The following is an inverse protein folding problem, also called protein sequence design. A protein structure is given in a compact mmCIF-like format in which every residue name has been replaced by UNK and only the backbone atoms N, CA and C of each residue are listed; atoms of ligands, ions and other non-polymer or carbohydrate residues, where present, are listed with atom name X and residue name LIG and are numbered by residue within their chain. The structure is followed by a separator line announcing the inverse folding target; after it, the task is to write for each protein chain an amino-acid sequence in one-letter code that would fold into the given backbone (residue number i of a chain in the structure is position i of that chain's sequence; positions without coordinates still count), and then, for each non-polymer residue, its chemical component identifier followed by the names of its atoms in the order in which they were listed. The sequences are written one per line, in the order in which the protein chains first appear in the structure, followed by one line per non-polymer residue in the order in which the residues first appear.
data_IF_180577086201
#
_entry.id   IF_180577086201
#
_cell.length_a   1.000
_cell.length_b   1.000
_cell.length_c   1.000
_cell.angle_alpha   90.00
_cell.angle_beta   90.00
_cell.angle_gamma   90.00
#
_symmetry.space_group_name_H-M   'P 1'
#
loop_
_entity.id
_entity.type
_entity.pdbx_description
1 polymer ?
#
# COMPACT_ATOMS: atom_id res chain seq x y z
N UNK A 1 8.00 -21.82 1.09
CA UNK A 1 6.82 -21.79 0.17
C UNK A 1 5.44 -22.79 0.62
N UNK A 2 5.03 -22.02 0.37
CA UNK A 2 3.00 -22.68 1.00
C UNK A 2 3.16 -23.17 -0.30
N UNK A 3 3.06 -24.71 -0.43
CA UNK A 3 3.06 -25.50 -1.61
C UNK A 3 1.42 -25.78 -1.92
N UNK A 4 0.28 -24.94 -1.04
CA UNK A 4 -1.31 -24.96 -1.80
C UNK A 4 -1.73 -26.23 -2.28
N UNK A 5 -1.74 -27.21 -0.91
CA UNK A 5 -2.31 -28.55 -1.01
C UNK A 5 -1.43 -29.73 -2.02
N UNK A 6 -0.23 -29.26 -2.43
CA UNK A 6 0.44 -30.00 -3.20
C UNK A 6 1.89 -30.93 -2.23
N UNK A 7 1.68 -31.88 -1.74
CA UNK A 7 2.91 -32.21 -1.18
C UNK A 7 3.92 -33.02 -2.26
N UNK A 8 4.17 -33.13 -3.38
CA UNK A 8 4.76 -33.46 -4.28
C UNK A 8 4.42 -32.86 -5.72
N UNK A 9 5.31 -33.24 -6.65
CA UNK A 9 4.89 -33.26 -8.14
C UNK A 9 3.76 -33.42 -8.64
N UNK A 10 3.46 -35.01 -8.18
CA UNK A 10 1.78 -35.46 -8.33
C UNK A 10 1.27 -35.60 -6.79
N UNK A 11 1.21 -35.37 -6.43
CA UNK A 11 0.63 -35.89 -4.60
C UNK A 11 -0.05 -34.58 -4.24
N UNK A 12 -1.22 -34.75 -4.47
CA UNK A 12 -2.44 -33.38 -3.97
C UNK A 12 -2.79 -34.23 -2.85
N UNK A 13 -2.29 -33.72 -1.76
CA UNK A 13 -3.13 -33.54 -0.27
C UNK A 13 -4.59 -33.53 0.35
N UNK A 14 -4.97 -32.34 -0.52
CA UNK A 14 -6.38 -31.60 -0.49
C UNK A 14 -6.05 -30.64 -1.95
N UNK A 15 -7.83 -30.03 -2.16
CA UNK A 15 -8.28 -28.93 -2.99
C UNK A 15 -7.40 -27.98 -2.31
N UNK A 16 -6.55 -27.10 -3.63
CA UNK A 16 -5.58 -26.06 -3.32
C UNK A 16 -6.09 -24.54 -4.08
N UNK A 17 -5.11 -23.90 -3.92
CA UNK A 17 -5.51 -22.90 -4.22
C UNK A 17 -4.14 -22.16 -5.58
N UNK A 18 -4.27 -21.84 -6.37
CA UNK A 18 -3.33 -21.43 -7.39
C UNK A 18 -2.64 -19.93 -6.78
N UNK A 19 -1.63 -19.52 -6.09
CA UNK A 19 -2.06 -18.02 -5.86
C UNK A 19 -0.45 -17.69 -6.44
N UNK A 20 0.21 -18.66 -6.95
CA UNK A 20 1.56 -17.91 -7.75
C UNK A 20 1.36 -16.76 -8.49
N UNK A 21 2.55 -15.52 -8.02
CA UNK A 21 2.75 -14.92 -8.98
C UNK A 21 3.61 -15.40 -9.91
N UNK A 22 3.29 -14.40 -11.63
CA UNK A 22 3.62 -15.02 -12.58
C UNK A 22 5.10 -14.15 -13.06
N UNK A 23 6.00 -14.75 -13.87
CA UNK A 23 7.16 -14.29 -13.94
C UNK A 23 7.23 -13.02 -14.54
N UNK A 24 6.32 -12.17 -14.95
CA UNK A 24 5.82 -11.05 -15.86
C UNK A 24 5.68 -10.35 -14.69
N UNK A 25 4.70 -10.25 -13.87
CA UNK A 25 4.61 -9.55 -12.79
C UNK A 25 5.84 -9.62 -11.77
N UNK A 26 6.62 -10.69 -11.26
CA UNK A 26 7.88 -10.44 -10.48
C UNK A 26 8.90 -9.53 -11.39
N UNK A 27 8.48 -9.74 -12.62
CA UNK A 27 9.92 -8.60 -13.41
C UNK A 27 9.61 -7.37 -12.95
N UNK A 28 7.97 -6.96 -13.50
CA UNK A 28 7.34 -5.41 -13.08
C UNK A 28 7.48 -5.35 -11.59
N UNK A 29 7.45 -5.79 -10.83
CA UNK A 29 7.77 -5.53 -9.59
C UNK A 29 9.40 -5.30 -8.68
N UNK A 30 10.00 -6.18 -9.45
CA UNK A 30 11.67 -5.66 -9.57
C UNK A 30 12.16 -4.44 -10.09
N UNK A 31 11.10 -4.23 -11.07
CA UNK A 31 11.72 -2.50 -11.39
C UNK A 31 10.86 -1.39 -10.73
N UNK A 32 10.01 -1.66 -10.25
CA UNK A 32 9.25 -0.52 -9.15
C UNK A 32 9.72 -0.88 -7.65
N UNK A 33 10.76 -1.89 -7.39
CA UNK A 33 11.50 -1.60 -6.35
C UNK A 33 12.64 -0.93 -6.44
N UNK A 34 12.95 -0.69 -7.29
CA UNK A 34 14.08 0.40 -7.78
C UNK A 34 14.12 2.24 -7.87
N UNK A 35 12.73 2.13 -7.68
CA UNK A 35 11.64 3.85 -7.61
C UNK A 35 10.90 3.67 -6.53
N UNK A 36 11.23 3.04 -5.35
CA UNK A 36 10.12 2.69 -4.12
C UNK A 36 9.86 4.02 -3.37
N UNK A 37 11.61 4.27 -2.88
CA UNK A 37 11.78 5.12 -2.17
C UNK A 37 11.23 6.24 -2.22
N UNK A 38 11.78 7.16 -3.77
CA UNK A 38 11.33 8.07 -4.91
C UNK A 38 9.89 8.30 -4.79
N UNK A 39 8.82 6.99 -4.81
CA UNK A 39 7.21 7.12 -5.00
C UNK A 39 6.81 7.34 -3.59
N UNK A 40 7.53 6.88 -2.40
CA UNK A 40 7.20 7.62 -1.09
C UNK A 40 7.38 9.02 -1.08
N UNK A 41 8.55 9.45 -1.60
CA UNK A 41 8.74 10.34 -1.09
C UNK A 41 7.80 11.87 -2.49
N UNK A 42 7.37 11.31 -3.26
CA UNK A 42 6.48 12.17 -3.56
C UNK A 42 5.26 11.84 -3.07
N UNK A 43 4.50 11.11 -2.79
CA UNK A 43 3.84 11.03 -2.19
C UNK A 43 3.24 11.86 -0.72
N UNK A 44 5.03 11.52 -0.02
CA UNK A 44 4.57 12.86 1.36
C UNK A 44 4.77 14.05 0.96
N UNK A 45 5.46 14.17 -0.13
CA UNK A 45 4.86 15.91 -0.75
C UNK A 45 4.22 16.38 -0.89
N UNK A 46 2.73 15.39 -1.48
CA UNK A 46 1.57 15.59 -1.70
C UNK A 46 0.69 15.90 -0.21
N UNK A 47 0.84 14.69 0.70
CA UNK A 47 0.16 14.86 1.82
C UNK A 47 0.68 15.50 2.96
N UNK A 48 1.95 16.18 2.70
CA UNK A 48 2.11 17.35 3.20
C UNK A 48 1.63 18.90 3.08
N UNK A 49 1.73 18.73 1.32
CA UNK A 49 0.79 19.83 0.69
C UNK A 49 -0.59 20.46 1.35
N UNK A 50 -1.53 18.90 1.60
CA UNK A 50 -2.58 18.92 1.84
C UNK A 50 -2.63 19.28 3.14
N UNK A 51 -1.99 18.89 4.15
CA UNK A 51 -1.62 19.05 5.33
C UNK A 51 -1.96 20.85 5.68
N UNK A 52 -0.99 21.07 4.96
CA UNK A 52 -0.71 22.68 5.12
C UNK A 52 -2.08 23.12 4.64
N UNK A 53 -2.58 23.03 3.49
CA UNK A 53 -4.14 23.54 3.13
C UNK A 53 -4.79 23.54 3.53
N UNK A 54 -4.84 22.59 3.99
CA UNK A 54 -6.63 22.16 4.54
C UNK A 54 -6.80 22.41 6.27
N UNK A 55 -6.06 22.12 6.59
CA UNK A 55 -5.77 22.62 8.22
C UNK A 55 -6.23 23.78 8.81
N UNK A 56 -6.84 24.36 7.92
CA UNK A 56 -7.25 26.13 8.49
C UNK A 56 -8.83 25.59 7.58
N UNK A 57 -9.32 24.99 7.02
CA UNK A 57 -10.75 24.79 6.00
C UNK A 57 -11.49 24.66 7.16
N UNK A 58 -12.54 24.78 7.29
CA UNK A 58 -13.72 24.65 8.27
C UNK A 58 -14.49 23.58 8.05
N UNK A 59 -14.85 22.64 8.51
CA UNK A 59 -15.68 21.54 8.44
C UNK A 59 -14.92 20.38 7.68
N UNK A 60 -13.45 20.85 7.33
CA UNK A 60 -12.42 19.64 7.12
C UNK A 60 -11.49 19.29 8.63
N UNK A 61 -11.20 17.94 8.91
CA UNK A 61 -10.69 17.41 9.98
C UNK A 61 -9.69 16.44 9.13
N UNK A 62 -8.17 16.68 9.70
CA UNK A 62 -6.93 15.74 9.01
C UNK A 62 -6.68 14.68 9.96
N UNK A 63 -6.86 13.38 9.46
CA UNK A 63 -6.24 12.55 10.67
C UNK A 63 -4.96 12.77 11.34
N UNK A 64 -4.32 12.73 12.32
CA UNK A 64 -3.40 12.55 12.63
C UNK A 64 -2.18 11.37 12.07
N UNK A 65 -1.07 11.54 11.88
CA UNK A 65 0.07 10.31 11.85
C UNK A 65 -0.28 9.61 12.98
N UNK A 66 0.10 8.49 13.41
CA UNK A 66 -0.44 7.50 13.90
C UNK A 66 1.21 7.27 14.52
N UNK A 67 1.79 7.72 15.88
CA UNK A 67 2.73 7.23 16.50
C UNK A 67 3.62 6.30 16.27
N UNK A 68 4.67 6.20 16.15
CA UNK A 68 6.02 5.08 16.12
C UNK A 68 5.55 4.68 14.71
N UNK A 69 5.32 5.12 13.78
CA UNK A 69 5.12 4.75 12.46
C UNK A 69 5.71 5.44 10.94
N UNK A 70 5.93 4.83 9.99
CA UNK A 70 6.26 5.07 8.77
C UNK A 70 5.46 5.19 7.80
N UNK A 71 4.75 6.14 7.05
CA UNK A 71 3.77 6.43 6.48
C UNK A 71 4.00 6.09 4.96
N UNK A 72 3.36 5.01 4.16
CA UNK A 72 4.09 5.27 2.80
C UNK A 72 3.20 6.59 2.44
N UNK A 73 2.03 7.15 3.09
CA UNK A 73 1.28 8.10 2.35
C UNK A 73 0.38 7.67 0.80
N UNK A 74 -0.14 6.19 0.86
CA UNK A 74 -0.89 5.73 0.01
C UNK A 74 -2.27 6.51 0.20
N UNK A 75 -2.70 6.72 0.97
CA UNK A 75 -3.83 7.35 1.28
C UNK A 75 -3.83 8.88 2.65
N UNK A 76 -4.54 9.81 2.12
CA UNK A 76 -4.84 11.47 2.59
C UNK A 76 -6.16 10.97 3.41
N UNK A 77 -6.94 10.59 4.42
CA UNK A 77 -8.32 10.24 4.77
C UNK A 77 -8.69 11.66 5.57
N UNK A 78 -9.53 12.22 5.29
CA UNK A 78 -10.23 13.45 5.51
C UNK A 78 -11.59 13.05 6.27
N UNK A 79 -11.87 13.44 7.51
CA UNK A 79 -13.69 13.62 8.08
C UNK A 79 -14.16 15.15 7.26
N UNK A 80 -15.25 14.92 6.62
CA UNK A 80 -16.09 16.13 5.62
C UNK A 80 -17.06 16.56 6.85
N UNK A 81 -17.33 17.37 7.90
CA UNK A 81 -18.97 17.51 8.32
C UNK A 81 -19.46 18.78 7.05
N UNK A 82 -20.65 18.15 6.85
CA UNK A 82 -22.07 18.63 6.24
C UNK A 82 -22.40 19.65 7.39
N UNK A 83 -23.11 21.02 6.88
CA UNK A 83 -23.57 21.64 7.52
C UNK A 83 -24.87 21.75 8.35
#
# INVERSE_FOLDING_TARGET
LKNFGFAGETTIMAPGINSKMNEVQAAMGLLQLKSFEESIEKRKTVADTYRELLKEVQGITILPEPEDTISNYAYFPIFVNEK
#
